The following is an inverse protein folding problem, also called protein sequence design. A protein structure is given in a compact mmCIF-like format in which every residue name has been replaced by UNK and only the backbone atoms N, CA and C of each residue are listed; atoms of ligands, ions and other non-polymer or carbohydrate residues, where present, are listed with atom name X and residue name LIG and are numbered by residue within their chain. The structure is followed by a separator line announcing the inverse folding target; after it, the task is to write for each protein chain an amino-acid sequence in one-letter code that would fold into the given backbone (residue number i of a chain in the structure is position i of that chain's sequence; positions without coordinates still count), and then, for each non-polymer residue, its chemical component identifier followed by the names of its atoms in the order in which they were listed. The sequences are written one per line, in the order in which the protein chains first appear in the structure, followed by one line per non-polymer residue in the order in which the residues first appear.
data_IF_172391800500
#
_entry.id   IF_172391800500
#
_cell.length_a   1.000
_cell.length_b   1.000
_cell.length_c   1.000
_cell.angle_alpha   90.00
_cell.angle_beta   90.00
_cell.angle_gamma   90.00
#
_symmetry.space_group_name_H-M   'P 1'
#
loop_
_entity.id
_entity.type
_entity.pdbx_description
1 polymer ?
#
# COMPACT_ATOMS: atom_id res chain seq x y z
N UNK A 1 35.91 5.38 -9.74
CA UNK A 1 35.12 5.70 -9.02
C UNK A 1 33.51 4.54 -9.80
N UNK A 2 32.86 3.42 -8.90
CA UNK A 2 31.92 2.99 -9.62
C UNK A 2 30.43 4.17 -9.56
N UNK A 3 29.57 3.92 -10.58
CA UNK A 3 28.79 4.61 -10.53
C UNK A 3 27.00 3.76 -10.27
N UNK A 4 25.88 4.29 -9.94
CA UNK A 4 25.40 3.80 -9.78
C UNK A 4 24.56 2.64 -11.21
N UNK A 5 24.90 2.90 -12.15
CA UNK A 5 24.57 2.31 -13.44
C UNK A 5 25.64 1.12 -13.31
N UNK A 6 26.81 1.31 -12.78
CA UNK A 6 27.80 0.03 -12.55
C UNK A 6 27.47 -1.02 -11.61
N UNK A 7 26.00 -1.04 -10.60
CA UNK A 7 25.98 -1.58 -9.82
C UNK A 7 24.24 -1.86 -9.52
N UNK A 8 23.62 -1.06 -10.73
CA UNK A 8 22.00 -1.12 -10.72
C UNK A 8 21.56 -2.48 -11.56
N UNK A 9 20.78 -3.67 -10.60
CA UNK A 9 20.32 -4.44 -11.95
C UNK A 9 19.10 -3.56 -12.93
N UNK A 10 19.03 -3.70 -13.83
CA UNK A 10 18.25 -3.12 -15.31
C UNK A 10 17.23 -3.42 -15.74
N UNK A 11 16.68 -5.21 -15.16
CA UNK A 11 15.87 -5.69 -15.87
C UNK A 11 14.84 -6.07 -14.53
N UNK A 12 14.38 -5.11 -14.34
CA UNK A 12 13.18 -5.08 -12.71
C UNK A 12 12.00 -5.37 -13.53
N UNK A 13 11.17 -6.23 -12.09
CA UNK A 13 9.78 -7.03 -12.47
C UNK A 13 9.23 -5.68 -11.90
N UNK A 14 8.33 -5.31 -12.63
CA UNK A 14 7.13 -3.86 -12.59
C UNK A 14 5.96 -4.43 -12.49
N UNK A 15 4.76 -3.52 -11.79
CA UNK A 15 3.59 -3.71 -11.63
C UNK A 15 2.98 -2.56 -12.41
N UNK A 16 1.33 -2.53 -13.03
CA UNK A 16 0.72 -0.92 -13.49
C UNK A 16 -0.24 -1.26 -12.08
N UNK A 17 -0.77 0.17 -11.82
CA UNK A 17 -1.38 0.57 -11.12
C UNK A 17 -2.40 0.17 -11.25
N UNK A 18 -3.05 -0.18 -12.23
CA UNK A 18 -4.48 -0.45 -11.98
C UNK A 18 -4.80 -2.06 -11.76
N UNK A 19 -3.52 -2.96 -11.91
CA UNK A 19 -3.83 -4.33 -11.84
C UNK A 19 -4.24 -4.56 -9.96
N UNK A 20 -4.93 -5.90 -9.62
CA UNK A 20 -5.45 -5.92 -8.28
C UNK A 20 -4.11 -6.10 -7.54
N UNK A 21 -4.48 -5.92 -6.28
CA UNK A 21 -2.95 -5.24 -5.71
C UNK A 21 -2.60 -7.13 -4.95
N UNK A 22 -3.49 -8.02 -4.99
CA UNK A 22 -3.98 -9.71 -4.40
C UNK A 22 -2.94 -10.15 -5.38
N UNK A 23 -2.57 -10.05 -6.39
CA UNK A 23 -1.35 -10.36 -7.27
C UNK A 23 -0.21 -10.03 -6.77
N UNK A 24 -0.13 -9.05 -6.19
CA UNK A 24 1.56 -9.10 -6.03
C UNK A 24 2.12 -9.83 -4.98
N UNK A 25 1.19 -10.51 -3.90
CA UNK A 25 1.57 -11.55 -2.97
C UNK A 25 2.65 -12.78 -3.72
N UNK A 26 2.00 -13.05 -4.75
CA UNK A 26 3.00 -13.85 -5.11
C UNK A 26 4.50 -13.65 -6.11
N UNK A 27 4.17 -12.37 -6.71
CA UNK A 27 5.22 -11.52 -7.53
C UNK A 27 6.54 -11.39 -6.01
N UNK A 28 5.92 -10.90 -5.27
CA UNK A 28 7.11 -11.08 -3.49
C UNK A 28 7.17 -12.46 -2.76
N UNK A 29 6.53 -13.70 -3.03
CA UNK A 29 6.34 -15.24 -2.50
C UNK A 29 7.89 -15.59 -4.22
N UNK A 30 7.73 -15.36 -5.00
CA UNK A 30 7.92 -15.99 -5.95
C UNK A 30 9.68 -15.83 -6.18
N UNK A 31 9.82 -14.27 -6.12
CA UNK A 31 10.67 -13.49 -6.70
C UNK A 31 11.89 -12.81 -5.19
N UNK A 32 11.08 -13.28 -4.05
CA UNK A 32 11.72 -12.88 -3.03
C UNK A 32 11.89 -11.47 -2.80
N UNK A 33 11.18 -10.51 -3.58
CA UNK A 33 11.38 -8.94 -3.34
C UNK A 33 10.74 -8.29 -1.84
N UNK A 34 11.52 -7.62 -1.94
CA UNK A 34 10.75 -6.35 -0.18
C UNK A 34 10.38 -5.44 -1.39
N UNK A 35 10.22 -4.89 -2.56
CA UNK A 35 9.14 -4.28 -3.00
C UNK A 35 9.28 -3.94 -4.41
N UNK A 36 8.63 -3.75 -5.39
CA UNK A 36 8.28 -3.37 -6.84
C UNK A 36 7.86 -2.29 -7.08
N UNK A 37 8.66 -1.28 -8.06
CA UNK A 37 7.89 -0.39 -9.09
C UNK A 37 6.52 -0.49 -9.36
N UNK A 38 6.08 0.52 -9.43
CA UNK A 38 4.50 0.39 -9.93
C UNK A 38 4.93 1.74 -11.24
N UNK A 39 4.45 1.15 -12.01
CA UNK A 39 4.41 2.05 -13.76
C UNK A 39 2.79 2.24 -13.62
N UNK A 40 2.60 3.68 -14.72
CA UNK A 40 1.35 3.42 -15.25
C UNK A 40 1.34 3.52 -16.50
N UNK A 41 0.26 3.69 -17.62
CA UNK A 41 0.04 3.11 -18.35
C UNK A 41 1.33 3.79 -19.54
N UNK A 42 1.54 4.35 -19.34
CA UNK A 42 2.69 5.47 -20.64
C UNK A 42 3.60 4.72 -19.55
N UNK A 43 4.17 3.65 -18.99
CA UNK A 43 5.76 3.14 -18.39
C UNK A 43 5.92 3.88 -17.77
N UNK A 44 5.54 5.22 -17.36
CA UNK A 44 6.70 6.22 -16.52
C UNK A 44 6.06 5.54 -14.37
N UNK A 45 7.18 5.39 -13.97
CA UNK A 45 7.23 4.79 -12.46
C UNK A 45 6.54 6.03 -12.13
N UNK A 46 4.93 5.60 -11.53
CA UNK A 46 3.98 6.75 -10.34
C UNK A 46 4.61 6.04 -9.01
N UNK A 47 5.45 4.88 -8.68
CA UNK A 47 5.71 5.24 -7.24
C UNK A 47 6.02 3.49 -6.81
N UNK A 48 6.46 3.30 -5.77
CA UNK A 48 6.54 2.30 -5.33
C UNK A 48 5.57 1.26 -4.61
N UNK A 49 5.44 -0.20 -4.12
CA UNK A 49 4.72 -1.17 -3.26
C UNK A 49 5.56 -2.35 -2.82
N UNK A 50 5.58 -2.27 -1.59
CA UNK A 50 6.07 -3.02 -0.52
C UNK A 50 5.31 -4.25 0.09
N UNK A 51 5.73 -5.18 0.58
CA UNK A 51 5.31 -6.34 0.97
C UNK A 51 4.66 -5.76 2.79
N UNK A 52 5.04 -4.69 3.04
CA UNK A 52 4.21 -4.06 4.14
C UNK A 52 2.98 -3.77 3.83
N UNK A 53 2.62 -3.37 2.46
CA UNK A 53 1.37 -2.80 1.77
C UNK A 53 0.80 -3.97 1.72
N UNK A 54 0.82 -4.85 1.70
CA UNK A 54 0.20 -6.03 1.81
C UNK A 54 -0.29 -6.76 3.27
N UNK A 55 0.11 -6.31 4.05
CA UNK A 55 -0.23 -6.44 5.42
C UNK A 55 -0.99 -5.91 5.90
N UNK A 56 -1.07 -4.20 5.38
CA UNK A 56 -1.97 -3.40 5.83
C UNK A 56 -3.35 -3.39 5.28
N UNK A 57 -3.45 -4.27 4.09
CA UNK A 57 -4.78 -4.55 3.53
C UNK A 57 -5.57 -5.52 4.57
N UNK A 58 -4.64 -6.78 5.13
CA UNK A 58 -5.49 -7.66 5.89
C UNK A 58 -5.76 -6.52 7.32
N UNK A 59 -5.49 -5.66 7.69
CA UNK A 59 -5.80 -5.22 9.13
C UNK A 59 -7.11 -5.94 9.55
N UNK A 60 -7.79 -5.96 10.32
CA UNK A 60 -8.87 -6.26 10.97
C UNK A 60 -9.32 -4.77 11.49
N UNK A 61 -10.18 -4.49 10.69
CA UNK A 61 -10.97 -2.99 11.11
C UNK A 61 -11.12 -2.99 12.59
N UNK A 62 -10.36 -2.13 13.16
CA UNK A 62 -10.82 -1.96 14.80
C UNK A 62 -11.69 -0.38 14.94
N UNK A 63 -12.95 -1.36 15.06
CA UNK A 63 -14.34 -0.40 15.27
C UNK A 63 -13.76 0.60 16.75
N UNK A 64 -13.90 1.84 16.53
CA UNK A 64 -13.11 2.53 17.45
C UNK A 64 -14.46 2.66 18.23
N UNK A 65 -13.75 2.36 19.35
CA UNK A 65 -14.79 2.41 21.03
C UNK A 65 -15.25 3.40 21.17
N UNK A 66 -16.82 3.03 20.91
CA UNK A 66 -17.49 4.56 21.52
C UNK A 66 -18.46 4.19 22.90
N UNK A 67 -18.43 5.25 23.86
CA UNK A 67 -18.89 5.37 25.09
C UNK A 67 -19.67 6.59 24.76
N UNK A 68 -21.41 5.98 25.23
CA UNK A 68 -22.38 6.84 25.18
C UNK A 68 -22.57 7.31 26.69
N UNK A 69 -22.60 8.64 27.03
CA UNK A 69 -22.73 8.80 28.28
C UNK A 69 -23.56 10.61 28.10
N UNK A 70 -24.58 10.91 28.69
CA UNK A 70 -25.69 11.63 29.31
C UNK A 70 -25.98 12.12 27.50
N UNK A 71 -26.49 11.58 27.13
CA UNK A 71 -26.62 11.33 25.38
C UNK A 71 -25.56 12.36 24.56
N UNK A 72 -24.09 12.09 25.03
CA UNK A 72 -23.41 12.27 24.32
C UNK A 72 -22.79 11.22 23.89
N UNK A 73 -22.26 11.10 22.59
CA UNK A 73 -21.14 9.90 22.06
C UNK A 73 -19.94 10.23 22.03
N UNK A 74 -18.79 9.63 22.77
CA UNK A 74 -17.85 10.14 23.15
C UNK A 74 -16.92 8.84 22.06
N UNK A 75 -15.93 9.11 21.15
CA UNK A 75 -15.34 8.10 19.99
C UNK A 75 -14.25 8.48 21.23
N UNK A 76 -13.23 7.57 21.85
CA UNK A 76 -12.07 7.03 22.65
C UNK A 76 -10.83 7.12 21.36
N UNK A 77 -11.01 7.28 20.23
CA UNK A 77 -9.69 7.01 19.27
C UNK A 77 -10.36 7.97 18.06
N UNK A 78 -9.26 9.04 17.62
CA UNK A 78 -9.24 9.91 16.48
C UNK A 78 -10.04 9.32 14.94
N UNK A 79 -10.98 9.90 14.48
CA UNK A 79 -11.68 9.70 13.30
C UNK A 79 -11.20 9.74 12.32
N UNK A 80 -9.83 10.55 12.27
CA UNK A 80 -8.80 10.64 10.58
C UNK A 80 -8.17 8.87 10.69
N UNK A 81 -7.73 8.89 12.14
CA UNK A 81 -7.52 7.00 12.16
C UNK A 81 -8.30 6.10 11.28
N UNK A 82 -9.57 6.24 11.58
CA UNK A 82 -10.61 5.54 11.14
C UNK A 82 -10.76 5.43 9.81
N UNK A 83 -10.88 6.63 9.32
CA UNK A 83 -11.08 6.96 7.76
C UNK A 83 -9.83 6.70 6.65
N UNK A 84 -8.76 6.47 7.70
CA UNK A 84 -7.56 6.26 6.74
C UNK A 84 -7.48 4.50 6.64
N UNK A 85 -8.27 3.77 7.62
CA UNK A 85 -7.88 2.56 7.49
C UNK A 85 -9.12 2.05 6.52
N UNK A 86 -10.22 2.67 6.50
CA UNK A 86 -11.22 2.68 5.50
C UNK A 86 -11.00 3.12 4.14
N UNK A 87 -10.19 3.57 3.88
CA UNK A 87 -9.96 3.99 2.21
C UNK A 87 -9.29 3.07 2.01
N UNK A 88 -8.09 2.45 2.90
CA UNK A 88 -7.09 1.89 2.63
C UNK A 88 -7.85 0.01 2.32
N UNK A 89 -8.87 -0.25 3.04
CA UNK A 89 -9.92 -1.25 2.99
C UNK A 89 -10.53 -1.37 1.75
N UNK A 90 -11.38 -0.28 1.45
CA UNK A 90 -12.32 -0.41 0.31
C UNK A 90 -11.39 -0.42 -0.63
N UNK A 91 -10.10 -0.01 -0.72
CA UNK A 91 -8.73 -0.02 -2.36
C UNK A 91 -8.58 -1.63 -2.62
N UNK A 92 -9.39 -1.91 -3.43
CA UNK A 92 -9.24 -2.76 -4.36
C UNK A 92 -7.71 -2.80 -5.04
N UNK A 93 -7.49 -1.48 -5.75
CA UNK A 93 -6.42 -1.12 -6.80
C UNK A 93 -5.44 -0.70 -5.72
N UNK A 94 -4.06 -0.93 -6.52
CA UNK A 94 -2.97 -0.52 -6.33
C UNK A 94 -2.41 1.10 -5.84
N UNK A 95 -3.43 1.77 -7.05
CA UNK A 95 -3.17 3.32 -6.66
C UNK A 95 -3.13 4.02 -4.89
N UNK A 96 -3.99 3.06 -4.06
CA UNK A 96 -3.65 3.56 -2.80
C UNK A 96 -2.73 2.83 -2.24
N UNK A 97 -1.83 2.22 -2.45
CA UNK A 97 -1.06 1.58 -1.41
C UNK A 97 0.11 1.51 -1.93
N UNK A 98 0.91 3.05 -2.91
CA UNK A 98 2.06 3.76 -2.83
C UNK A 98 2.47 4.38 -1.76
N UNK A 99 3.96 3.95 -0.96
CA UNK A 99 4.22 4.39 -0.03
C UNK A 99 4.94 5.66 -0.67
N UNK A 100 5.76 5.92 -1.34
CA UNK A 100 6.26 7.06 -2.00
C UNK A 100 5.72 7.38 -3.33
N UNK A 101 5.42 8.02 -3.63
CA UNK A 101 5.21 9.11 -4.88
C UNK A 101 6.28 9.86 -5.29
N UNK A 102 6.73 9.48 -6.73
CA UNK A 102 8.08 10.43 -7.00
C UNK A 102 7.57 11.33 -7.27
#
# INVERSE_FOLDING_TARGET
MKTASDIMTQDVVTVNKNQPIGDLSKIFIENNFNGVPVLDNTGKVVGVVTQGDLIEQNKNLHIPTVIALFDAVLFLESEKKFEDDLKKLTGSKMKIFITKTL
#
